data_IF_150163214543
#
_entry.id   IF_150163214543
#
_cell.length_a   1.000
_cell.length_b   1.000
_cell.length_c   1.000
_cell.angle_alpha   90.00
_cell.angle_beta   90.00
_cell.angle_gamma   90.00
#
_symmetry.space_group_name_H-M   'P 1'
#
loop_
_entity.id
_entity.type
_entity.pdbx_description
1 polymer ?
#
# COMPACT_ATOMS: atom_id res chain seq x y z
N UNK A 1 -6.16 -0.21 -13.38
CA UNK A 1 -6.57 -1.18 -14.66
C UNK A 1 -8.46 -1.43 -14.52
N UNK A 2 -9.57 -1.43 -15.63
CA UNK A 2 -10.53 -1.65 -15.50
C UNK A 2 -10.70 -3.06 -14.57
N UNK A 3 -10.17 -3.75 -15.31
CA UNK A 3 -10.00 -5.00 -15.37
C UNK A 3 -9.24 -5.72 -14.16
N UNK A 4 -8.61 -4.94 -12.89
CA UNK A 4 -7.87 -4.90 -11.95
C UNK A 4 -7.91 -3.62 -11.09
N UNK A 5 -9.06 -3.12 -10.88
CA UNK A 5 -9.31 -1.84 -10.12
C UNK A 5 -9.08 -2.31 -8.65
N UNK A 6 -8.88 -1.03 -7.91
CA UNK A 6 -8.54 -1.04 -6.21
C UNK A 6 -9.61 -1.70 -5.73
N UNK A 7 -10.84 -1.93 -5.91
CA UNK A 7 -12.41 -2.68 -5.44
C UNK A 7 -11.38 -3.82 -4.83
N UNK A 8 -10.53 -4.46 -5.93
CA UNK A 8 -10.27 -6.15 -5.35
C UNK A 8 -9.72 -6.06 -4.42
N UNK A 9 -8.78 -4.91 -3.63
CA UNK A 9 -8.28 -4.76 -2.34
C UNK A 9 -9.46 -5.17 -1.32
N UNK A 10 -10.93 -5.12 -1.14
CA UNK A 10 -12.02 -5.19 -0.38
C UNK A 10 -12.44 -6.12 0.04
N UNK A 11 -12.29 -7.37 -0.91
CA UNK A 11 -13.11 -8.23 -1.09
C UNK A 11 -12.22 -9.71 -0.40
N UNK A 12 -12.23 -10.42 0.60
CA UNK A 12 -11.39 -11.18 0.97
C UNK A 12 -11.93 -12.52 0.47
N UNK A 13 -12.89 -12.90 -0.02
CA UNK A 13 -14.09 -13.87 -0.73
C UNK A 13 -13.44 -14.07 -1.63
N UNK A 14 -13.34 -12.95 -2.03
CA UNK A 14 -13.03 -13.40 -3.87
C UNK A 14 -11.46 -14.47 -4.74
N UNK A 15 -11.45 -14.71 -5.13
CA UNK A 15 -10.06 -14.97 -6.06
C UNK A 15 -9.33 -13.96 -5.86
N UNK A 16 -8.20 -13.81 -5.43
CA UNK A 16 -7.35 -12.69 -4.68
C UNK A 16 -6.57 -12.23 -6.11
N UNK A 17 -7.57 -11.11 -6.66
CA UNK A 17 -7.06 -9.99 -7.78
C UNK A 17 -6.39 -9.38 -7.25
N UNK A 18 -5.22 -9.20 -8.20
CA UNK A 18 -4.46 -8.00 -7.93
C UNK A 18 -5.17 -6.60 -8.17
N UNK A 19 -4.71 -5.50 -7.18
CA UNK A 19 -4.94 -4.34 -8.04
C UNK A 19 -3.48 -3.78 -8.61
N UNK A 20 -3.35 -3.27 -10.22
CA UNK A 20 -2.97 -2.84 -11.35
C UNK A 20 -3.11 -1.53 -11.81
N UNK A 21 -2.24 -0.52 -12.12
CA UNK A 21 -2.12 0.50 -13.11
C UNK A 21 -2.80 0.32 -14.02
N UNK A 22 -3.10 1.32 -14.81
CA UNK A 22 -3.45 0.83 -16.06
C UNK A 22 -1.87 1.19 -17.29
N UNK A 23 -2.19 -0.16 -18.09
CA UNK A 23 -1.01 -0.27 -18.97
C UNK A 23 -0.75 1.21 -19.61
N UNK A 24 -1.53 2.18 -19.99
CA UNK A 24 -0.97 3.60 -20.67
C UNK A 24 -0.31 4.19 -19.32
N UNK A 25 -0.68 3.64 -18.36
CA UNK A 25 -0.12 4.91 -16.90
C UNK A 25 1.70 4.65 -17.08
N UNK A 26 2.19 5.65 -17.30
CA UNK A 26 3.45 5.53 -17.51
C UNK A 26 4.03 6.49 -16.22
N UNK A 27 3.42 6.73 -15.10
CA UNK A 27 3.76 7.48 -13.84
C UNK A 27 4.86 7.00 -12.78
N UNK A 28 4.55 5.36 -13.25
CA UNK A 28 5.62 4.93 -12.47
C UNK A 28 5.48 4.75 -10.87
N UNK A 29 3.80 5.27 -10.56
CA UNK A 29 2.98 5.13 -9.46
C UNK A 29 1.87 4.90 -9.30
N UNK A 30 1.12 4.25 -7.95
CA UNK A 30 -0.04 3.84 -7.93
C UNK A 30 -0.63 4.23 -6.18
N UNK A 31 -1.23 5.12 -5.79
CA UNK A 31 -2.20 5.43 -5.33
C UNK A 31 -3.38 5.12 -4.56
N UNK A 32 -3.62 4.95 -4.00
CA UNK A 32 -5.35 4.76 -3.09
C UNK A 32 -5.53 5.49 -1.85
N UNK A 33 -6.50 5.73 -1.67
CA UNK A 33 -6.93 5.96 -0.31
C UNK A 33 -7.72 4.99 0.01
N UNK A 34 -7.60 4.13 1.20
CA UNK A 34 -8.49 2.89 1.06
C UNK A 34 -9.08 3.16 3.00
N UNK A 35 -10.46 3.21 2.99
CA UNK A 35 -11.24 3.50 3.89
C UNK A 35 -11.48 2.43 5.23
N UNK A 36 -11.41 2.40 6.20
CA UNK A 36 -11.42 0.91 7.22
C UNK A 36 -12.94 1.79 7.87
N UNK A 37 -13.72 0.54 8.03
CA UNK A 37 -15.08 0.35 8.31
C UNK A 37 -15.24 1.68 10.10
N UNK A 38 -14.42 1.37 10.78
CA UNK A 38 -14.17 1.86 11.76
C UNK A 38 -12.65 2.45 12.00
N UNK A 39 -12.46 2.86 13.29
CA UNK A 39 -11.42 3.42 14.45
C UNK A 39 -11.07 2.27 15.16
N UNK A 40 -9.76 1.82 14.36
CA UNK A 40 -9.15 0.58 15.19
C UNK A 40 -7.26 0.62 15.35
N UNK A 41 -6.49 0.29 16.04
CA UNK A 41 -5.26 0.49 15.90
C UNK A 41 -4.73 -0.63 15.32
N UNK A 42 -3.79 -0.14 14.56
CA UNK A 42 -3.34 -1.26 13.76
C UNK A 42 -2.24 -1.91 14.28
N UNK A 43 -2.10 -3.23 14.49
CA UNK A 43 -1.45 -4.20 14.98
C UNK A 43 -0.17 -5.01 13.88
N UNK A 44 -0.84 -5.23 12.58
CA UNK A 44 -0.06 -5.47 11.97
C UNK A 44 -0.64 -5.57 10.29
N UNK A 45 -0.15 -5.70 8.78
CA UNK A 45 0.00 -4.86 8.29
C UNK A 45 0.12 -6.37 6.71
N UNK A 46 -0.40 -6.89 6.69
CA UNK A 46 -0.24 -8.24 5.53
C UNK A 46 -0.01 -7.56 4.15
N UNK A 47 1.26 -7.94 3.01
CA UNK A 47 0.97 -7.14 1.98
C UNK A 47 1.37 -7.87 0.87
N UNK A 48 0.55 -8.23 0.09
CA UNK A 48 0.89 -9.41 -0.99
C UNK A 48 1.15 -8.08 -2.24
N UNK A 49 2.33 -8.16 -2.84
CA UNK A 49 3.09 -7.53 -3.98
C UNK A 49 2.12 -8.39 -5.19
N UNK A 50 2.65 -7.78 -6.08
CA UNK A 50 2.30 -7.58 -7.41
C UNK A 50 2.99 -6.76 -8.47
N UNK A 51 4.32 -7.26 -8.09
CA UNK A 51 5.16 -6.26 -9.21
C UNK A 51 5.72 -4.54 -8.63
N UNK A 52 5.40 -4.77 -7.64
CA UNK A 52 5.68 -3.10 -7.15
C UNK A 52 7.34 -3.01 -6.69
N UNK A 53 7.77 -2.95 -6.65
CA UNK A 53 9.03 -2.46 -6.32
C UNK A 53 9.36 -1.54 -4.70
N UNK A 54 8.48 -0.29 -4.25
CA UNK A 54 8.83 -0.19 -3.31
C UNK A 54 6.81 0.58 -2.92
N UNK A 55 7.21 0.23 -1.23
CA UNK A 55 5.64 0.14 -0.91
C UNK A 55 5.71 1.42 0.39
N UNK A 56 5.09 2.46 0.24
CA UNK A 56 4.76 3.19 1.20
C UNK A 56 3.34 2.98 2.18
N UNK A 57 2.88 3.25 3.47
CA UNK A 57 2.04 3.31 3.77
C UNK A 57 1.47 4.10 5.08
N UNK A 58 0.54 5.28 4.68
CA UNK A 58 0.88 6.98 5.22
C UNK A 58 -0.87 6.53 6.20
N UNK A 59 -1.19 6.83 7.34
CA UNK A 59 -2.42 7.05 7.79
C UNK A 59 -2.82 8.25 8.56
N UNK A 60 -4.15 8.37 7.90
CA UNK A 60 -4.78 9.54 8.46
C UNK A 60 -6.20 9.44 9.46
N UNK A 61 -6.90 10.21 10.15
CA UNK A 61 -8.23 9.97 11.02
C UNK A 61 -9.11 10.94 10.01
N UNK A 62 -10.37 10.26 9.25
CA UNK A 62 -11.31 10.96 8.52
C UNK A 62 -11.89 12.41 9.25
N UNK A 63 -11.50 12.18 10.67
CA UNK A 63 -11.84 13.48 11.67
C UNK A 63 -10.97 14.79 11.51
N UNK A 64 -9.58 13.99 10.99
CA UNK A 64 -9.27 15.55 11.12
C UNK A 64 -9.37 16.71 9.85
N UNK A 65 -8.99 17.58 10.36
CA UNK A 65 -8.91 18.69 9.53
C UNK A 65 -8.14 18.98 8.36
N UNK A 66 -8.79 19.08 6.85
CA UNK A 66 -8.44 18.78 5.27
C UNK A 66 -7.15 19.23 5.11
N UNK A 67 -6.51 19.77 5.89
CA UNK A 67 -4.95 20.22 5.47
C UNK A 67 -4.05 19.61 6.59
N UNK A 68 -4.95 18.92 7.06
CA UNK A 68 -3.54 17.86 8.15
C UNK A 68 -3.02 16.76 7.34
N UNK A 69 -1.98 16.71 7.12
CA UNK A 69 -1.27 15.56 6.37
C UNK A 69 -1.37 14.18 6.89
N UNK A 70 -1.40 13.09 6.03
CA UNK A 70 -1.24 11.75 6.44
C UNK A 70 0.18 11.64 7.55
N UNK A 71 0.13 10.37 8.19
CA UNK A 71 1.45 10.24 8.83
C UNK A 71 1.51 8.56 8.64
N UNK A 72 3.06 8.60 8.45
CA UNK A 72 3.87 7.70 7.91
C UNK A 72 3.90 6.62 8.46
N UNK A 73 2.76 5.43 8.59
CA UNK A 73 3.35 4.04 9.29
C UNK A 73 4.19 3.19 8.84
N UNK A 74 4.06 2.93 7.40
CA UNK A 74 5.62 2.03 7.01
C UNK A 74 6.09 2.88 6.03
N UNK A 75 6.82 3.45 6.86
CA UNK A 75 7.93 4.58 5.46
C UNK A 75 8.50 3.66 4.72
N UNK A 76 8.92 4.23 3.31
CA UNK A 76 9.27 3.38 1.64
C UNK A 76 9.92 2.36 2.31
N UNK A 77 9.30 0.98 2.06
CA UNK A 77 10.06 0.02 2.00
C UNK A 77 10.22 -0.52 0.52
N UNK A 78 11.23 -1.03 0.34
CA UNK A 78 11.83 -2.30 -0.07
C UNK A 78 11.04 -3.30 -0.81
N UNK A 79 9.63 -3.50 -1.60
CA UNK A 79 9.44 -4.83 -1.78
C UNK A 79 10.01 -6.32 -3.01
N UNK A 80 10.77 -5.36 -3.69
CA UNK A 80 11.45 -5.57 -5.01
C UNK A 80 12.83 -5.20 -5.08
N UNK A 81 13.96 -6.42 -5.52
CA UNK A 81 15.11 -6.32 -5.65
C UNK A 81 15.22 -4.94 -6.66
N UNK A 82 15.70 -4.11 -7.69
CA UNK A 82 16.19 -3.30 -9.23
C UNK A 82 16.35 -4.66 -9.64
N UNK A 83 17.36 -5.86 -9.54
CA UNK A 83 17.52 -7.01 -10.59
C UNK A 83 16.02 -7.18 -10.71
N UNK A 84 14.90 -7.88 -9.63
CA UNK A 84 13.89 -8.68 -9.66
C UNK A 84 12.67 -7.63 -10.71
N UNK A 85 12.80 -6.29 -10.31
CA UNK A 85 12.30 -5.28 -11.00
C UNK A 85 11.94 -5.76 -12.31
N UNK A 86 13.88 -5.04 -13.04
CA UNK A 86 13.73 -5.05 -14.46
C UNK A 86 13.38 -6.38 -14.95
N UNK A 87 13.58 -7.34 -14.20
CA UNK A 87 13.66 -9.00 -15.21
C UNK A 87 12.71 -9.43 -14.50
N UNK A 88 11.01 -8.80 -14.44
CA UNK A 88 10.64 -9.33 -13.93
C UNK A 88 9.86 -10.43 -12.87
N UNK A 89 10.61 -10.91 -12.21
CA UNK A 89 11.11 -11.91 -11.33
C UNK A 89 10.59 -11.85 -10.06
N UNK A 90 10.00 -12.78 -8.95
CA UNK A 90 9.73 -12.52 -7.96
C UNK A 90 8.80 -11.49 -7.60
N UNK A 91 7.30 -11.34 -8.53
CA UNK A 91 6.56 -10.36 -8.40
C UNK A 91 5.85 -10.70 -7.25
N UNK A 92 5.63 -11.58 -7.02
CA UNK A 92 4.26 -12.46 -5.71
C UNK A 92 4.47 -12.50 -4.85
N UNK A 93 5.77 -11.76 -4.03
CA UNK A 93 5.53 -11.99 -2.52
C UNK A 93 4.88 -11.33 -1.29
N UNK A 94 4.70 -12.04 -0.12
CA UNK A 94 3.93 -11.49 0.83
C UNK A 94 4.81 -10.49 2.02
N UNK A 95 4.95 -9.24 2.09
CA UNK A 95 5.76 -9.31 3.39
C UNK A 95 4.80 -8.89 4.67
N UNK A 96 5.25 -8.76 6.02
CA UNK A 96 3.94 -8.83 6.88
C UNK A 96 4.53 -8.03 7.70
N UNK A 97 3.88 -6.83 8.04
CA UNK A 97 4.65 -5.56 8.85
C UNK A 97 3.71 -5.27 10.15
N UNK A 98 5.13 -5.92 11.44
CA UNK A 98 4.36 -5.78 12.59
C UNK A 98 4.83 -4.39 13.51
N UNK A 99 3.61 -3.75 14.14
CA UNK A 99 4.19 -2.87 15.07
C UNK A 99 5.19 -3.12 16.19
N UNK A 100 6.47 -2.48 15.83
CA UNK A 100 7.98 -3.58 16.48
C UNK A 100 8.98 -2.54 16.75
N UNK A 101 8.78 -1.51 17.45
CA UNK A 101 9.76 -0.63 17.94
C UNK A 101 10.87 -0.05 17.29
N UNK A 102 10.51 0.32 16.58
CA UNK A 102 11.12 1.83 15.77
C UNK A 102 10.57 2.82 15.28
N UNK A 103 10.05 3.63 16.17
CA UNK A 103 9.16 4.62 16.12
C UNK A 103 8.44 4.84 17.61
N UNK A 104 8.13 5.71 18.05
CA UNK A 104 7.84 5.98 19.11
C UNK A 104 5.80 5.56 19.34
N UNK A 105 5.67 4.78 20.29
CA UNK A 105 3.86 4.31 20.08
C UNK A 105 3.32 5.53 20.34
N UNK A 106 2.74 6.48 19.67
CA UNK A 106 1.72 7.44 19.75
C UNK A 106 0.32 6.80 19.58
N UNK A 107 -0.01 7.18 21.42
CA UNK A 107 -1.64 6.11 21.66
C UNK A 107 -2.17 7.63 20.67
N UNK A 108 -2.75 7.48 19.86
CA UNK A 108 -3.84 8.35 19.28
C UNK A 108 -4.75 7.06 18.57
N UNK A 109 -5.38 7.11 19.45
CA UNK A 109 -6.87 5.76 19.40
C UNK A 109 -7.40 5.70 17.91
N UNK A 110 -8.21 4.98 18.08
CA UNK A 110 -8.48 4.53 16.62
C UNK A 110 -9.26 5.61 15.84
N UNK A 111 -9.17 5.50 14.43
CA UNK A 111 -9.52 6.29 13.63
C UNK A 111 -9.73 5.92 12.10
N UNK A 112 -10.69 5.97 11.34
CA UNK A 112 -10.91 4.91 10.04
C UNK A 112 -9.75 5.38 9.18
N UNK A 113 -8.72 4.60 8.94
CA UNK A 113 -7.29 4.77 8.28
C UNK A 113 -7.87 4.78 6.83
N UNK A 114 -7.11 5.78 6.31
CA UNK A 114 -6.67 6.20 4.86
C UNK A 114 -5.21 5.67 4.28
N UNK A 115 -4.74 4.50 3.69
CA UNK A 115 -4.34 4.34 3.40
C UNK A 115 -3.39 4.87 1.61
N UNK A 116 -2.46 5.75 1.86
CA UNK A 116 -1.78 5.67 0.35
C UNK A 116 -0.78 4.83 -0.23
N UNK A 117 -1.27 4.29 -0.58
CA UNK A 117 -0.14 3.22 -1.15
C UNK A 117 0.52 3.69 -2.50
N UNK A 118 2.21 4.04 -2.50
CA UNK A 118 2.59 4.52 -3.83
C UNK A 118 3.31 3.39 -4.37
N UNK A 119 3.31 2.54 -5.48
CA UNK A 119 4.20 1.97 -5.59
C UNK A 119 5.27 3.29 -6.80
N UNK A 120 6.78 2.64 -6.58
CA UNK A 120 7.98 3.60 -7.66
C UNK A 120 8.19 2.31 -8.33
N UNK A 121 7.46 2.36 -9.49
CA UNK A 121 8.78 1.28 -10.55
C UNK A 121 9.02 2.59 -11.96
N UNK A 122 10.13 2.67 -11.45
CA UNK A 122 11.09 3.41 -12.90
C UNK A 122 11.29 2.02 -13.87
N UNK A 123 11.04 1.32 -14.05
CA UNK A 123 10.75 0.17 -14.77
C UNK A 123 9.80 -0.01 -16.02
N UNK A 124 9.96 0.58 -17.36
CA UNK A 124 9.05 0.46 -18.35
C UNK A 124 8.26 -1.44 -18.22
N UNK A 125 7.03 -1.33 -18.05
CA UNK A 125 6.41 -2.32 -18.47
C UNK A 125 6.21 -3.12 -19.54
N UNK A 126 6.95 -3.32 -20.81
CA UNK A 126 6.70 -3.88 -21.78
C UNK A 126 5.79 -5.15 -21.65
#
# INVERSE_FOLDING_TARGET
DPKYPVENLLNPDSPRKPWLSCPQDKSGQLKVELQLERAVPIGYIDVGNCGCAFLQIDVGRSSWPLDRPFITLLPATTLMSLTDSKQGKNRSGVRMFKDGKEGKSRKDGGGLYEKQCSTKEDCECY
#
